data_IF_954634057363
#
_entry.id   IF_954634057363
#
_cell.length_a   1.000
_cell.length_b   1.000
_cell.length_c   1.000
_cell.angle_alpha   90.00
_cell.angle_beta   90.00
_cell.angle_gamma   90.00
#
_symmetry.space_group_name_H-M   'P 1'
#
loop_
_entity.id
_entity.type
_entity.pdbx_description
1 polymer ?
#
# COMPACT_ATOMS: atom_id res chain seq x y z
N UNK A 1 20.61 -5.24 14.32
CA UNK A 1 19.19 -4.22 13.94
C UNK A 1 18.45 -4.14 14.98
N UNK A 2 17.45 -2.80 15.19
CA UNK A 2 16.81 -2.67 16.32
C UNK A 2 15.66 -3.52 16.48
N UNK A 3 15.27 -4.44 15.82
CA UNK A 3 13.97 -5.41 15.79
C UNK A 3 14.70 -6.70 16.92
N UNK A 4 15.96 -6.92 16.36
CA UNK A 4 16.45 -8.41 16.87
C UNK A 4 16.60 -7.55 18.37
N UNK A 5 17.38 -6.64 18.84
CA UNK A 5 17.08 -5.83 20.19
C UNK A 5 16.36 -5.70 20.72
N UNK A 6 15.23 -5.56 20.33
CA UNK A 6 13.70 -5.34 20.90
C UNK A 6 13.89 -3.88 20.94
N UNK A 7 14.40 -3.23 20.48
CA UNK A 7 14.38 -1.54 20.75
C UNK A 7 13.07 -0.60 20.19
N UNK A 8 12.38 -2.05 18.74
CA UNK A 8 11.94 -1.23 18.15
C UNK A 8 10.59 -2.91 18.10
N UNK A 9 9.56 -2.65 18.38
CA UNK A 9 8.50 -3.69 17.52
C UNK A 9 7.91 -3.61 16.48
N UNK A 10 7.87 -2.50 15.89
CA UNK A 10 7.42 -2.42 14.32
C UNK A 10 7.91 -1.05 13.64
N UNK A 11 8.43 -1.94 12.09
CA UNK A 11 9.03 -1.12 11.22
C UNK A 11 8.33 -1.11 9.92
N UNK A 12 8.17 0.46 9.09
CA UNK A 12 7.37 0.31 7.80
C UNK A 12 7.90 1.08 6.89
N UNK A 13 7.67 1.04 5.71
CA UNK A 13 8.17 1.98 4.58
C UNK A 13 6.97 2.87 3.79
N UNK A 14 7.57 3.86 3.64
CA UNK A 14 6.63 4.79 3.25
C UNK A 14 6.61 4.92 1.82
N UNK A 15 6.94 4.22 0.37
CA UNK A 15 6.67 4.24 -1.16
C UNK A 15 6.23 5.28 -1.22
N UNK A 16 6.82 6.36 -2.36
CA UNK A 16 5.93 6.72 -3.25
C UNK A 16 5.70 7.04 -4.75
N UNK A 17 5.04 7.50 -5.57
CA UNK A 17 5.72 7.74 -6.71
C UNK A 17 5.97 6.70 -7.63
N UNK A 18 5.15 6.31 -8.94
CA UNK A 18 6.00 5.41 -9.89
C UNK A 18 7.26 5.39 -10.32
N UNK A 19 7.97 6.20 -9.97
CA UNK A 19 9.44 6.89 -10.66
C UNK A 19 10.53 6.30 -9.29
N UNK A 20 10.05 6.55 -8.27
CA UNK A 20 10.60 6.57 -7.01
C UNK A 20 10.30 5.27 -6.09
N UNK A 21 9.45 4.06 -6.94
CA UNK A 21 8.72 3.05 -5.98
C UNK A 21 10.31 2.06 -6.05
N UNK A 22 11.02 1.68 -7.18
CA UNK A 22 12.07 0.37 -7.48
C UNK A 22 12.91 0.60 -6.20
N UNK A 23 13.46 1.77 -5.70
CA UNK A 23 14.48 1.21 -4.58
C UNK A 23 13.92 0.72 -3.31
N UNK A 24 12.30 1.13 -3.04
CA UNK A 24 11.85 0.48 -1.95
C UNK A 24 11.44 -1.28 -2.47
N UNK A 25 10.73 -1.36 -3.39
CA UNK A 25 10.61 -2.79 -4.04
C UNK A 25 12.25 -3.73 -3.34
N UNK A 26 13.17 -3.23 -4.10
CA UNK A 26 14.65 -3.44 -3.71
C UNK A 26 15.02 -4.02 -2.20
N UNK A 27 14.77 -2.47 -1.53
CA UNK A 27 14.53 -2.62 -0.19
C UNK A 27 13.55 -3.83 0.41
N UNK A 28 12.40 -4.06 -0.03
CA UNK A 28 11.25 -5.02 0.61
C UNK A 28 11.87 -6.21 0.25
N UNK A 29 12.50 -6.64 -0.83
CA UNK A 29 12.71 -7.71 -1.47
C UNK A 29 14.04 -8.56 -0.26
N UNK A 30 14.86 -7.59 -0.04
CA UNK A 30 15.78 -7.70 0.90
C UNK A 30 15.37 -7.78 2.02
N UNK A 31 14.33 -6.87 2.64
CA UNK A 31 14.02 -6.82 4.15
C UNK A 31 12.68 -7.35 4.68
N UNK A 32 11.79 -7.93 3.85
CA UNK A 32 10.38 -7.68 3.81
C UNK A 32 10.16 -8.56 5.48
N UNK A 33 10.94 -9.75 5.88
CA UNK A 33 10.66 -10.45 6.96
C UNK A 33 10.85 -9.47 8.02
N UNK A 34 10.82 -8.22 8.17
CA UNK A 34 11.50 -7.52 9.01
C UNK A 34 11.17 -6.05 8.86
N UNK A 35 10.11 -6.04 7.70
CA UNK A 35 9.30 -4.89 7.85
C UNK A 35 7.72 -5.58 7.94
N UNK A 36 6.85 -4.40 8.75
CA UNK A 36 5.46 -4.75 9.25
C UNK A 36 4.31 -4.29 8.25
N UNK A 37 4.79 -3.18 7.44
CA UNK A 37 3.84 -2.54 6.58
C UNK A 37 4.52 -1.57 5.86
N UNK A 38 3.79 -1.22 4.49
CA UNK A 38 3.92 -0.78 3.63
C UNK A 38 2.82 0.30 3.53
N UNK A 39 3.37 1.82 3.69
CA UNK A 39 2.47 2.64 3.76
C UNK A 39 2.36 3.04 2.53
N UNK A 40 3.05 2.79 1.15
CA UNK A 40 2.59 3.37 0.14
C UNK A 40 1.70 4.88 -0.13
N UNK A 41 2.31 5.99 -0.78
CA UNK A 41 1.26 6.83 -0.79
C UNK A 41 0.79 7.39 -1.86
N UNK A 42 -0.53 6.53 -2.18
CA UNK A 42 -1.08 6.31 -3.16
C UNK A 42 -1.82 7.74 -3.64
N UNK A 43 -1.71 8.71 -2.89
CA UNK A 43 -2.11 10.01 -3.44
C UNK A 43 -0.78 10.96 -4.25
N UNK A 44 -0.04 10.41 -4.34
CA UNK A 44 0.99 10.69 -5.15
C UNK A 44 0.96 10.76 -6.65
N UNK A 45 0.01 8.97 -7.03
CA UNK A 45 0.21 8.70 -8.05
C UNK A 45 -1.20 8.97 -8.86
N UNK A 46 -1.86 10.49 -8.47
CA UNK A 46 -3.06 10.89 -9.00
C UNK A 46 -3.67 10.06 -9.60
N UNK A 47 -4.05 8.84 -8.63
CA UNK A 47 -5.47 8.45 -9.30
C UNK A 47 -7.36 8.83 -8.51
N UNK A 48 -7.69 9.11 -9.29
CA UNK A 48 -8.90 9.77 -8.81
C UNK A 48 -10.14 9.17 -9.13
N UNK A 49 -10.50 7.96 -9.56
CA UNK A 49 -11.56 6.58 -9.54
C UNK A 49 -11.24 5.64 -8.79
N UNK A 50 -12.49 5.18 -7.76
CA UNK A 50 -12.76 3.66 -7.33
C UNK A 50 -12.05 2.97 -7.97
N UNK A 51 -11.98 2.79 -9.17
CA UNK A 51 -11.86 1.62 -10.01
C UNK A 51 -9.84 1.45 -10.31
N UNK A 52 -9.60 2.79 -10.83
CA UNK A 52 -8.25 3.12 -10.67
C UNK A 52 -7.44 2.93 -9.16
N UNK A 53 -8.09 3.33 -7.86
CA UNK A 53 -7.09 2.81 -7.07
C UNK A 53 -7.29 1.71 -6.76
N UNK A 54 -8.36 0.69 -7.05
CA UNK A 54 -8.37 -0.71 -6.91
C UNK A 54 -7.32 -1.25 -7.93
N UNK A 55 -7.11 -0.53 -9.22
CA UNK A 55 -6.05 -1.36 -9.90
C UNK A 55 -4.55 -1.35 -9.34
N UNK A 56 -4.41 0.41 -9.41
CA UNK A 56 -3.13 0.81 -8.25
C UNK A 56 -2.77 -0.16 -7.26
N UNK A 57 -3.81 -0.10 -6.68
CA UNK A 57 -3.49 -1.27 -5.26
C UNK A 57 -3.18 -2.45 -5.43
N UNK A 58 -3.59 -3.40 -6.48
CA UNK A 58 -3.15 -4.62 -6.89
C UNK A 58 -2.40 -4.56 -7.77
N UNK A 59 -1.58 -3.62 -8.22
CA UNK A 59 0.06 -3.35 -8.53
C UNK A 59 0.38 -3.21 -7.72
N UNK A 60 0.39 -3.06 -6.67
CA UNK A 60 1.66 -2.69 -5.13
C UNK A 60 1.73 -3.40 -4.32
N UNK A 61 0.04 -4.26 -4.69
CA UNK A 61 0.39 -5.60 -3.43
C UNK A 61 1.39 -6.89 -4.27
N UNK A 62 1.44 -7.37 -5.85
CA UNK A 62 2.88 -7.88 -6.45
C UNK A 62 3.58 -7.38 -5.82
N UNK A 63 3.91 -6.40 -5.61
CA UNK A 63 5.26 -5.58 -5.24
C UNK A 63 5.47 -5.93 -3.48
N UNK A 64 4.62 -5.53 -2.75
CA UNK A 64 4.82 -5.40 -1.26
C UNK A 64 4.60 -6.25 -0.43
N UNK A 65 3.94 -7.10 -0.77
CA UNK A 65 2.85 -8.03 -0.45
C UNK A 65 1.53 -7.39 0.38
N UNK A 66 0.43 -8.28 -0.33
CA UNK A 66 -0.90 -7.64 -0.47
C UNK A 66 -1.13 -7.65 1.23
N UNK A 67 -0.77 -8.73 1.84
CA UNK A 67 -1.30 -8.58 3.85
C UNK A 67 0.01 -7.50 4.36
N UNK A 68 0.65 -7.16 3.76
CA UNK A 68 1.40 -5.45 4.33
C UNK A 68 1.56 -4.53 4.22
N UNK A 69 0.72 -4.23 2.48
CA UNK A 69 0.09 -2.85 2.18
C UNK A 69 -0.42 -2.41 2.51
N UNK A 70 -0.98 -1.28 3.00
CA UNK A 70 -1.91 -0.45 3.49
C UNK A 70 -2.53 1.12 2.58
N UNK A 71 -4.31 0.67 2.71
CA UNK A 71 -4.52 1.80 1.80
C UNK A 71 -4.48 2.98 1.89
N UNK A 72 -4.02 4.22 1.45
CA UNK A 72 -4.17 5.51 1.80
C UNK A 72 -4.47 6.68 0.75
N UNK A 73 -4.95 7.70 1.65
CA UNK A 73 -5.16 8.99 1.02
C UNK A 73 -4.48 9.91 1.38
N UNK A 74 -4.58 11.55 0.91
CA UNK A 74 -4.63 12.50 1.27
C UNK A 74 -6.08 13.73 1.18
N UNK A 75 -5.55 14.03 2.55
CA UNK A 75 -7.19 14.79 2.90
C UNK A 75 -7.03 16.07 2.68
N UNK A 76 -7.60 16.98 1.47
CA UNK A 76 -8.04 18.16 0.90
C UNK A 76 -6.85 18.45 -0.01
N UNK A 77 -6.15 17.24 -0.59
CA UNK A 77 -5.07 17.41 -1.78
C UNK A 77 -5.49 16.39 -2.71
N UNK A 78 -4.44 15.54 -3.10
CA UNK A 78 -3.94 14.50 -4.52
C UNK A 78 -5.16 13.40 -4.40
N UNK A 79 -4.91 13.11 -5.55
CA UNK A 79 -5.47 12.10 -5.94
C UNK A 79 -7.07 11.15 -5.15
N UNK A 80 -7.70 10.20 -4.81
CA UNK A 80 -9.13 9.82 -4.51
C UNK A 80 -9.04 10.13 -2.85
N UNK A 81 -10.19 10.72 -3.00
CA UNK A 81 -10.64 11.40 -1.50
C UNK A 81 -11.92 11.14 -1.08
N UNK A 82 -12.46 11.31 0.01
CA UNK A 82 -13.57 11.31 0.64
C UNK A 82 -14.48 10.08 0.27
N UNK A 83 -15.83 10.13 -0.28
CA UNK A 83 -16.42 8.97 -0.73
C UNK A 83 -16.37 8.37 -2.19
N UNK A 84 -15.09 8.33 -2.81
CA UNK A 84 -14.52 8.09 -3.84
C UNK A 84 -13.25 7.15 -3.06
N UNK A 85 -13.24 7.65 -1.88
CA UNK A 85 -11.78 6.52 -1.55
C UNK A 85 -12.62 5.64 -0.76
N UNK A 86 -13.12 5.97 -0.13
CA UNK A 86 -14.65 4.56 0.57
C UNK A 86 -15.19 3.75 -0.14
N UNK A 87 -15.72 4.02 -1.54
CA UNK A 87 -16.01 3.48 -3.01
C UNK A 87 -14.83 2.17 -2.94
N UNK A 88 -13.44 2.65 -3.27
CA UNK A 88 -12.66 2.71 -3.88
C UNK A 88 -12.16 1.04 -2.39
N UNK A 89 -12.10 1.67 -0.69
CA UNK A 89 -12.37 0.35 -0.25
C UNK A 89 -13.10 -0.70 -0.11
N UNK A 90 -14.45 0.06 -0.57
CA UNK A 90 -15.50 -1.71 -0.66
C UNK A 90 -15.13 -2.43 -1.88
N UNK A 91 -14.56 -1.53 -2.79
CA UNK A 91 -13.99 -2.46 -3.95
C UNK A 91 -13.49 -3.44 -3.92
N UNK A 92 -12.01 -3.25 -2.54
CA UNK A 92 -10.87 -3.64 -2.45
C UNK A 92 -11.22 -5.15 -1.10
N UNK A 93 -12.33 -4.78 -0.26
CA UNK A 93 -12.83 -5.48 0.60
C UNK A 93 -13.69 -6.94 -0.52
N UNK A 94 -14.33 -6.15 -1.76
CA UNK A 94 -15.33 -7.46 -1.89
C UNK A 94 -14.41 -8.54 -3.14
N UNK A 95 -12.96 -7.89 -3.73
CA UNK A 95 -11.60 -8.92 -4.09
C UNK A 95 -11.62 -9.24 -2.90
N UNK A 96 -10.66 -9.00 -2.22
CA UNK A 96 -10.21 -9.46 -1.09
C UNK A 96 -11.28 -10.86 -0.44
N UNK A 97 -12.70 -10.70 -0.75
CA UNK A 97 -13.42 -11.82 0.22
C UNK A 97 -13.63 -12.60 -1.32
N UNK A 98 -13.45 -12.59 -2.33
CA UNK A 98 -13.24 -13.54 -3.62
C UNK A 98 -11.46 -14.21 -3.98
N UNK A 99 -11.16 -13.48 -3.09
CA UNK A 99 -9.46 -14.47 -3.16
C UNK A 99 -9.28 -15.18 -2.16
N UNK A 100 -9.90 -15.57 -0.83
CA UNK A 100 -9.81 -15.95 0.42
C UNK A 100 -10.62 -16.83 0.11
N UNK A 101 -11.46 -17.35 -0.79
CA UNK A 101 -12.57 -18.37 -0.98
C UNK A 101 -11.91 -19.33 -1.91
N UNK A 102 -10.35 -19.16 -2.90
CA UNK A 102 -9.59 -20.20 -3.34
C UNK A 102 -8.74 -20.66 -2.84
#
# INVERSE_FOLDING_TARGET
MLKNQSVISVATIAPFHSTTVLPYIELFIKYGDVIDYVNHQFYTDKVRSPKGYLAAFQLRATQFDKDKLLPSYEVNGRGIQGDAFSDALNLLEAKLDLMSME
#
